data_IF_865672573130
#
_entry.id   IF_865672573130
#
_cell.length_a   1.000
_cell.length_b   1.000
_cell.length_c   1.000
_cell.angle_alpha   90.00
_cell.angle_beta   90.00
_cell.angle_gamma   90.00
#
_symmetry.space_group_name_H-M   'P 1'
#
loop_
_entity.id
_entity.type
_entity.pdbx_description
1 polymer ?
#
# COMPACT_ATOMS: atom_id res chain seq x y z
N UNK A 1 -32.10 -46.30 16.11
CA UNK A 1 -32.04 -45.16 15.53
C UNK A 1 -31.65 -43.74 16.14
N UNK A 2 -31.21 -43.80 17.23
CA UNK A 2 -30.73 -42.85 18.04
C UNK A 2 -28.90 -42.19 17.61
N UNK A 3 -28.21 -42.89 16.84
CA UNK A 3 -26.31 -43.15 17.33
C UNK A 3 -26.22 -42.07 15.84
N UNK A 4 -27.60 -42.16 14.54
CA UNK A 4 -27.62 -41.40 13.64
C UNK A 4 -27.71 -40.11 12.95
N UNK A 5 -28.35 -39.91 14.34
CA UNK A 5 -28.87 -38.53 14.25
C UNK A 5 -28.55 -37.86 15.31
N UNK A 6 -27.24 -37.90 16.25
CA UNK A 6 -26.61 -37.69 16.92
C UNK A 6 -25.40 -37.03 16.25
N UNK A 7 -24.78 -37.97 15.43
CA UNK A 7 -23.80 -37.89 14.61
C UNK A 7 -24.57 -36.76 13.36
N UNK A 8 -25.43 -36.77 12.88
CA UNK A 8 -26.02 -36.05 12.15
C UNK A 8 -26.19 -34.43 12.74
N UNK A 9 -26.28 -33.96 14.05
CA UNK A 9 -26.47 -33.15 14.51
C UNK A 9 -24.93 -32.22 14.90
N UNK A 10 -23.63 -33.95 14.81
CA UNK A 10 -22.02 -33.20 15.77
C UNK A 10 -21.67 -32.57 13.87
N UNK A 11 -22.07 -33.47 12.88
CA UNK A 11 -21.59 -33.40 10.93
C UNK A 11 -22.30 -31.22 11.44
N UNK A 12 -23.11 -30.97 11.34
CA UNK A 12 -23.93 -29.89 10.92
C UNK A 12 -23.46 -28.64 11.96
N UNK A 13 -23.02 -28.96 13.31
CA UNK A 13 -22.56 -28.19 14.36
C UNK A 13 -20.72 -27.72 13.68
N UNK A 14 -20.00 -28.84 13.28
CA UNK A 14 -19.08 -28.90 12.57
C UNK A 14 -19.05 -28.45 11.46
N UNK A 15 -19.50 -27.82 10.53
CA UNK A 15 -20.30 -27.45 9.44
C UNK A 15 -20.32 -25.75 9.58
N UNK A 16 -21.37 -25.54 10.76
CA UNK A 16 -21.57 -24.53 11.46
C UNK A 16 -20.58 -23.78 11.72
N UNK A 17 -19.03 -24.14 12.66
CA UNK A 17 -18.20 -23.54 13.14
C UNK A 17 -17.28 -23.60 11.83
N UNK A 18 -17.14 -24.28 10.76
CA UNK A 18 -16.48 -24.33 10.16
C UNK A 18 -16.46 -22.66 9.14
N UNK A 19 -17.93 -22.76 9.05
CA UNK A 19 -19.28 -21.60 8.14
C UNK A 19 -17.85 -20.22 8.49
N UNK A 20 -17.91 -20.28 10.18
CA UNK A 20 -17.76 -19.47 10.91
C UNK A 20 -16.55 -19.16 10.78
N UNK A 21 -15.52 -19.81 11.11
CA UNK A 21 -14.17 -19.64 10.78
C UNK A 21 -13.83 -18.93 9.61
N UNK A 22 -14.04 -19.84 8.61
CA UNK A 22 -13.94 -19.12 7.17
C UNK A 22 -14.89 -17.38 6.91
N UNK A 23 -15.83 -17.31 7.41
CA UNK A 23 -16.21 -16.05 7.70
C UNK A 23 -15.04 -14.96 8.54
N UNK A 24 -14.83 -15.49 9.75
CA UNK A 24 -13.40 -14.41 10.27
C UNK A 24 -12.65 -14.32 9.50
N UNK A 25 -12.21 -15.36 8.80
CA UNK A 25 -10.75 -15.50 7.79
C UNK A 25 -11.05 -14.06 6.64
N UNK A 26 -11.83 -14.29 6.08
CA UNK A 26 -12.56 -13.83 5.26
C UNK A 26 -12.60 -12.11 5.60
N UNK A 27 -13.03 -11.89 6.53
CA UNK A 27 -13.10 -10.46 7.21
C UNK A 27 -11.74 -10.17 7.85
N UNK A 28 -10.72 -10.94 8.67
CA UNK A 28 -9.92 -10.59 8.90
C UNK A 28 -8.80 -10.35 7.41
N UNK A 29 -9.11 -10.94 6.24
CA UNK A 29 -8.06 -10.79 5.36
C UNK A 29 -8.82 -9.52 4.41
N UNK A 30 -10.29 -9.34 4.65
CA UNK A 30 -10.27 -7.64 4.21
C UNK A 30 -10.06 -6.56 4.97
N UNK A 31 -9.77 -6.53 5.83
CA UNK A 31 -9.58 -5.69 7.10
C UNK A 31 -8.09 -5.61 6.94
N UNK A 32 -7.29 -6.56 6.71
CA UNK A 32 -5.74 -6.38 6.21
C UNK A 32 -5.19 -5.86 5.09
N UNK A 33 -6.15 -6.01 3.93
CA UNK A 33 -6.59 -5.58 2.62
C UNK A 33 -6.37 -4.02 3.13
N UNK A 34 -7.55 -3.53 3.71
CA UNK A 34 -7.99 -2.21 3.71
C UNK A 34 -7.07 -1.50 4.60
N UNK A 35 -6.38 -2.06 5.41
CA UNK A 35 -4.90 -1.59 6.36
C UNK A 35 -3.87 -1.28 5.42
N UNK A 36 -3.99 -2.61 4.90
CA UNK A 36 -2.38 -2.45 3.65
C UNK A 36 -2.40 -0.87 2.76
N UNK A 37 -3.89 -0.75 1.90
CA UNK A 37 -4.15 0.50 1.09
C UNK A 37 -3.58 1.68 2.05
N UNK A 38 -4.53 1.88 3.05
CA UNK A 38 -4.69 2.94 4.33
C UNK A 38 -3.24 3.33 4.31
N UNK A 39 -2.26 2.32 4.43
CA UNK A 39 -0.80 2.20 4.88
C UNK A 39 -0.04 3.30 3.66
N UNK A 40 -0.37 2.81 2.41
CA UNK A 40 0.00 3.21 1.18
C UNK A 40 -0.21 4.73 1.19
N UNK A 41 -1.49 5.51 1.53
CA UNK A 41 -1.84 6.32 1.92
C UNK A 41 -0.85 7.25 2.36
N UNK A 42 -0.88 6.83 3.72
CA UNK A 42 -0.26 7.33 4.46
C UNK A 42 1.28 7.59 3.69
N UNK A 43 1.90 7.12 3.43
CA UNK A 43 2.96 7.18 3.10
C UNK A 43 3.46 8.38 1.33
N UNK A 44 2.30 8.05 0.82
CA UNK A 44 2.07 8.97 -0.26
C UNK A 44 1.77 10.43 0.39
N UNK A 45 1.06 10.66 1.24
CA UNK A 45 0.52 11.88 1.65
C UNK A 45 2.16 12.49 2.34
N UNK A 46 3.17 11.50 3.20
CA UNK A 46 4.45 11.65 3.29
C UNK A 46 4.60 12.24 2.37
N UNK A 47 5.31 11.49 1.27
CA UNK A 47 6.01 12.18 0.30
C UNK A 47 5.96 13.31 -0.37
N UNK A 48 4.24 13.71 -0.97
CA UNK A 48 3.81 14.93 -0.53
C UNK A 48 4.16 16.19 0.13
N UNK A 49 3.62 15.93 1.14
CA UNK A 49 4.76 16.65 2.61
C UNK A 49 6.16 17.10 2.15
N UNK A 50 6.94 16.36 2.26
CA UNK A 50 8.18 16.88 2.13
C UNK A 50 8.43 17.35 0.59
N UNK A 51 7.74 16.69 -0.48
CA UNK A 51 7.80 17.52 -1.35
C UNK A 51 7.77 18.73 -1.56
N UNK A 52 6.15 18.77 -1.09
CA UNK A 52 5.93 20.57 -0.94
C UNK A 52 7.07 21.20 -0.39
N UNK A 53 7.65 20.85 1.18
CA UNK A 53 9.11 21.30 1.99
C UNK A 53 9.57 21.60 1.24
N UNK A 54 10.40 20.83 0.33
CA UNK A 54 11.49 20.97 -0.24
C UNK A 54 11.45 22.14 -1.77
N UNK A 55 9.96 21.93 -2.29
CA UNK A 55 9.80 22.76 -3.42
C UNK A 55 9.74 24.36 -3.02
N UNK A 56 9.32 24.30 -1.46
CA UNK A 56 8.98 25.73 -0.90
C UNK A 56 10.55 26.47 -0.65
N UNK A 57 11.46 25.66 -0.04
CA UNK A 57 12.56 25.92 0.04
C UNK A 57 13.39 26.30 -1.28
N UNK A 58 13.56 25.37 -2.33
CA UNK A 58 13.87 25.74 -3.63
C UNK A 58 13.58 26.85 -4.05
N UNK A 59 12.49 27.09 -3.95
CA UNK A 59 11.77 28.46 -4.48
C UNK A 59 12.60 29.74 -3.85
N UNK A 60 12.55 29.36 -2.56
CA UNK A 60 13.43 30.73 -1.75
C UNK A 60 14.89 31.25 -2.62
N UNK A 61 15.61 29.98 -3.09
CA UNK A 61 16.85 30.07 -3.29
C UNK A 61 16.82 30.59 -5.43
N UNK A 62 15.54 30.29 -5.73
CA UNK A 62 15.15 30.64 -7.54
C UNK A 62 14.80 32.50 -6.87
N UNK A 63 14.26 32.44 -5.75
CA UNK A 63 13.70 34.35 -5.85
C UNK A 63 15.21 34.95 -5.31
N UNK A 64 16.40 34.35 -5.21
CA UNK A 64 17.59 34.94 -5.04
C UNK A 64 18.04 35.87 -6.51
N UNK A 65 18.29 36.28 -6.76
CA UNK A 65 18.88 36.69 -7.97
C UNK A 65 20.51 35.77 -7.98
N UNK A 66 20.67 35.68 -8.84
CA UNK A 66 21.80 34.43 -9.46
C UNK A 66 23.56 35.09 -9.28
N UNK A 67 23.69 36.54 -9.15
CA UNK A 67 24.67 37.50 -9.16
C UNK A 67 24.36 37.35 -7.27
N UNK A 68 23.76 37.34 -6.18
CA UNK A 68 23.91 37.06 -5.37
C UNK A 68 24.21 35.80 -4.62
N UNK A 69 23.89 34.65 -5.51
CA UNK A 69 24.12 33.52 -5.10
C UNK A 69 25.80 33.15 -4.55
N UNK A 70 25.68 32.48 -3.19
CA UNK A 70 27.14 31.81 -3.03
C UNK A 70 26.96 30.73 -3.40
N UNK A 71 28.32 29.77 -3.51
CA UNK A 71 28.57 28.67 -3.76
C UNK A 71 28.04 27.41 -2.63
N UNK A 72 27.41 27.98 -1.66
CA UNK A 72 27.09 27.10 -0.90
C UNK A 72 25.23 27.35 -1.03
N UNK A 73 24.97 27.95 -1.74
CA UNK A 73 23.43 28.03 -2.04
C UNK A 73 23.48 27.05 -3.19
N UNK A 74 24.15 27.04 -4.16
CA UNK A 74 24.32 26.28 -5.33
C UNK A 74 24.29 25.02 -4.96
N UNK A 75 25.01 24.21 -4.01
CA UNK A 75 24.99 23.16 -3.37
C UNK A 75 23.98 22.92 -2.53
N UNK A 76 23.33 23.77 -2.04
CA UNK A 76 22.03 23.95 -1.36
C UNK A 76 20.61 23.46 -2.45
N UNK A 77 20.98 23.94 -3.43
CA UNK A 77 19.86 24.03 -4.58
C UNK A 77 20.36 22.63 -5.29
N UNK A 78 21.10 22.08 -5.28
CA UNK A 78 21.82 20.69 -5.74
C UNK A 78 21.11 19.38 -4.88
N UNK A 79 21.10 19.70 -3.81
CA UNK A 79 21.05 18.61 -2.59
C UNK A 79 19.51 18.66 -2.59
N UNK A 80 18.88 19.59 -3.17
CA UNK A 80 17.21 19.63 -2.65
C UNK A 80 16.43 19.06 -4.02
N UNK A 81 17.35 19.40 -5.07
CA UNK A 81 16.97 18.59 -6.24
C UNK A 81 16.86 17.08 -6.55
N UNK A 82 18.44 16.62 -6.27
CA UNK A 82 18.19 15.30 -5.44
C UNK A 82 17.57 14.58 -4.87
N UNK A 83 17.36 15.18 -3.19
CA UNK A 83 15.80 14.60 -3.02
C UNK A 83 14.95 15.01 -3.55
N UNK A 84 14.59 15.95 -4.35
CA UNK A 84 13.32 15.63 -4.99
C UNK A 84 13.49 14.40 -5.79
N UNK A 85 14.49 14.48 -6.28
CA UNK A 85 14.38 12.87 -7.37
C UNK A 85 14.13 11.57 -6.75
N UNK A 86 14.79 11.72 -5.38
CA UNK A 86 14.47 10.72 -4.23
C UNK A 86 13.31 10.70 -4.40
N UNK A 87 12.28 11.56 -3.98
CA UNK A 87 11.37 11.01 -3.52
C UNK A 87 10.17 10.80 -4.64
N UNK A 88 10.81 10.99 -5.81
CA UNK A 88 9.84 10.65 -7.06
C UNK A 88 10.02 9.10 -7.17
N UNK A 89 11.41 9.05 -7.23
CA UNK A 89 11.56 7.32 -7.01
C UNK A 89 10.73 6.24 -6.03
N UNK A 90 10.96 6.86 -5.32
CA UNK A 90 10.32 6.30 -3.70
C UNK A 90 8.85 6.08 -3.83
N UNK A 91 7.97 7.25 -4.87
CA UNK A 91 6.70 7.31 -5.32
C UNK A 91 6.54 6.04 -6.06
N UNK A 92 7.16 5.77 -7.10
CA UNK A 92 7.52 5.05 -8.50
C UNK A 92 7.26 3.57 -7.75
N UNK A 93 8.64 3.23 -6.59
CA UNK A 93 8.26 1.85 -6.00
C UNK A 93 7.16 1.56 -5.20
N UNK A 94 6.07 2.17 -5.10
CA UNK A 94 4.73 2.57 -4.28
C UNK A 94 3.85 1.97 -5.66
N UNK A 95 3.96 2.98 -6.36
CA UNK A 95 3.12 2.52 -8.13
C UNK A 95 3.22 1.04 -8.14
N UNK A 96 4.39 0.30 -8.09
CA UNK A 96 4.85 -0.72 -8.63
C UNK A 96 4.65 -1.98 -7.30
N UNK A 97 4.57 -1.67 -6.49
CA UNK A 97 3.64 -2.34 -5.26
C UNK A 97 2.72 -2.86 -5.30
N UNK A 98 1.85 -1.17 -5.39
CA UNK A 98 0.23 -1.66 -5.71
C UNK A 98 -0.31 -2.22 -6.84
N UNK A 99 0.61 -2.22 -8.04
CA UNK A 99 0.45 -2.75 -9.14
C UNK A 99 0.75 -3.99 -9.10
N UNK A 100 1.70 -5.15 -8.43
CA UNK A 100 2.40 -6.25 -7.62
C UNK A 100 0.74 -7.21 -7.10
N UNK A 101 0.27 -5.90 -5.84
CA UNK A 101 -0.48 -6.26 -5.29
C UNK A 101 -1.87 -6.90 -5.77
N UNK A 102 -2.49 -5.42 -6.95
CA UNK A 102 -3.69 -5.63 -7.98
C UNK A 102 -3.33 -7.10 -8.37
N UNK A 103 -2.52 -7.13 -9.27
CA UNK A 103 -1.68 -8.83 -9.79
C UNK A 103 -2.14 -10.00 -9.21
N UNK A 104 -1.45 -9.78 -8.29
CA UNK A 104 -1.68 -11.04 -6.72
C UNK A 104 -3.22 -11.41 -6.45
N UNK A 105 -3.95 -10.23 -6.52
CA UNK A 105 -5.42 -10.37 -6.14
C UNK A 105 -6.19 -10.84 -7.59
N UNK A 106 -5.95 -10.22 -8.73
CA UNK A 106 -6.38 -11.12 -9.55
C UNK A 106 -6.13 -12.58 -9.84
N UNK A 107 -5.30 -12.74 -9.49
CA UNK A 107 -4.66 -14.14 -9.84
C UNK A 107 -5.06 -15.03 -8.99
N UNK A 108 -5.71 -14.65 -7.34
CA UNK A 108 -6.48 -15.23 -6.50
C UNK A 108 -7.93 -15.62 -7.15
N UNK A 109 -8.12 -14.43 -7.10
CA UNK A 109 -9.95 -14.09 -8.13
C UNK A 109 -10.50 -15.01 -9.27
N UNK A 110 -9.03 -15.26 -10.03
CA UNK A 110 -9.22 -16.02 -11.32
C UNK A 110 -9.73 -17.51 -10.92
N UNK A 111 -10.62 -17.62 -12.04
CA UNK A 111 -11.54 -19.32 -11.45
C UNK A 111 -10.38 -19.61 -11.68
N UNK A 112 -9.89 -20.61 -10.96
CA UNK A 112 -9.26 -22.35 -11.28
C UNK A 112 -9.80 -22.88 -12.52
N UNK A 113 -9.74 -22.58 -13.47
CA UNK A 113 -10.42 -23.12 -14.59
C UNK A 113 -9.94 -24.23 -14.73
N UNK A 114 -10.62 -25.21 -13.78
CA UNK A 114 -10.13 -26.76 -13.95
C UNK A 114 -9.65 -27.19 -14.89
N UNK A 115 -8.42 -28.18 -15.05
CA UNK A 115 -7.75 -29.02 -16.23
C UNK A 115 -8.83 -30.23 -15.37
N UNK A 116 -10.02 -30.29 -15.94
CA UNK A 116 -10.35 -31.94 -16.62
C UNK A 116 -9.83 -32.35 -17.70
#
# INVERSE_FOLDING_TARGET
QSLREEAGTESELKKQWMNQLLTLIQKKNSLMSEESDLMIDVQELKLEEQQCQLDQELRRYYNLDDYLKTSEDYEAEKMILSQLVAIVNQRSALIEMQERKRLSELSEHAPVMGND
#
